data_IF_259696638850
#
_entry.id   IF_259696638850
#
_cell.length_a   1.000
_cell.length_b   1.000
_cell.length_c   1.000
_cell.angle_alpha   90.00
_cell.angle_beta   90.00
_cell.angle_gamma   90.00
#
_symmetry.space_group_name_H-M   'P 1'
#
loop_
_entity.id
_entity.type
_entity.pdbx_description
1 polymer ?
#
# COMPACT_ATOMS: atom_id res chain seq x y z
N UNK A 1 31.72 -30.70 -8.92
CA UNK A 1 31.73 -29.59 -9.18
C UNK A 1 30.19 -28.72 -8.48
N UNK A 2 30.03 -28.50 -6.93
CA UNK A 2 28.35 -28.35 -6.79
C UNK A 2 29.06 -26.43 -7.01
N UNK A 3 28.13 -26.32 -7.75
CA UNK A 3 27.95 -24.43 -7.55
C UNK A 3 26.88 -24.78 -6.74
N UNK A 4 26.79 -23.88 -5.17
CA UNK A 4 25.89 -23.85 -4.29
C UNK A 4 25.39 -22.60 -4.85
N UNK A 5 23.90 -22.68 -5.21
CA UNK A 5 23.30 -21.88 -5.30
C UNK A 5 23.10 -21.42 -3.69
N UNK A 6 23.44 -20.09 -3.59
CA UNK A 6 22.79 -19.69 -1.87
C UNK A 6 21.59 -18.84 -2.28
N UNK A 7 20.77 -20.06 -2.10
CA UNK A 7 19.35 -19.63 -1.98
C UNK A 7 19.06 -19.00 -0.63
N UNK A 8 19.36 -17.92 -0.58
CA UNK A 8 18.80 -16.93 0.51
C UNK A 8 17.50 -17.09 0.69
N UNK A 9 16.77 -18.22 1.65
CA UNK A 9 16.06 -18.35 2.08
C UNK A 9 15.35 -17.75 3.16
N UNK A 10 15.01 -16.46 2.66
CA UNK A 10 14.11 -15.19 3.23
C UNK A 10 13.02 -15.72 3.77
N UNK A 11 12.62 -16.21 4.65
CA UNK A 11 11.74 -16.10 5.96
C UNK A 11 10.35 -15.06 5.63
N UNK A 12 9.29 -15.35 5.95
CA UNK A 12 8.10 -14.22 5.61
C UNK A 12 8.70 -13.39 5.99
N UNK A 13 8.59 -12.86 7.05
CA UNK A 13 9.54 -11.51 7.55
C UNK A 13 10.02 -10.96 7.00
N UNK A 14 11.21 -11.54 6.64
CA UNK A 14 12.41 -11.10 5.70
C UNK A 14 11.41 -10.68 4.31
N UNK A 15 10.77 -11.23 3.41
CA UNK A 15 10.51 -10.96 2.49
C UNK A 15 9.10 -9.70 2.16
N UNK A 16 8.32 -9.80 3.75
CA UNK A 16 7.76 -8.41 3.54
C UNK A 16 8.54 -7.30 4.43
N UNK A 17 9.64 -7.26 4.48
CA UNK A 17 10.36 -6.11 4.85
C UNK A 17 11.01 -5.77 3.71
N UNK A 18 11.05 -6.66 2.39
CA UNK A 18 11.77 -5.52 1.32
C UNK A 18 11.12 -4.55 0.64
N UNK A 19 11.39 -3.34 0.29
CA UNK A 19 10.82 -2.26 -0.26
C UNK A 19 9.90 -2.76 -1.23
N UNK A 20 10.12 -3.66 -2.23
CA UNK A 20 9.45 -3.58 -2.83
C UNK A 20 7.92 -4.48 -2.96
N UNK A 21 8.57 -5.27 -2.09
CA UNK A 21 7.25 -5.88 -1.62
C UNK A 21 6.29 -5.14 -0.59
N UNK A 22 6.74 -4.34 0.20
CA UNK A 22 6.27 -3.32 0.89
C UNK A 22 5.35 -2.63 0.66
N UNK A 23 5.52 -1.98 -0.52
CA UNK A 23 5.21 -0.80 -1.61
C UNK A 23 4.42 -1.65 -2.60
N UNK A 24 4.06 -3.18 -2.89
CA UNK A 24 2.58 -4.04 -3.23
C UNK A 24 2.05 -4.08 -2.58
N UNK A 25 2.04 -4.40 -1.15
CA UNK A 25 1.16 -5.01 0.05
C UNK A 25 0.52 -3.13 0.04
N UNK A 26 1.00 -2.23 0.09
CA UNK A 26 0.90 -0.83 0.52
C UNK A 26 -0.36 -0.76 -0.35
N UNK A 27 0.06 -0.98 -1.99
CA UNK A 27 -0.83 -0.82 -2.90
C UNK A 27 -2.15 -1.72 -2.53
N UNK A 28 -1.90 -2.78 -2.29
CA UNK A 28 -3.06 -4.09 -1.93
C UNK A 28 -3.93 -3.20 -1.27
N UNK A 29 -3.45 -3.27 0.00
CA UNK A 29 -3.89 -2.25 1.08
C UNK A 29 -4.73 -1.25 1.16
N UNK A 30 -4.73 -0.53 0.59
CA UNK A 30 -5.19 0.84 -0.35
C UNK A 30 -5.99 0.89 -1.23
N UNK A 31 -6.14 0.16 -2.36
CA UNK A 31 -7.32 -0.54 -2.98
C UNK A 31 -8.19 -0.98 -1.90
N UNK A 32 -7.96 -2.06 -1.07
CA UNK A 32 -8.90 -2.65 -0.51
C UNK A 32 -9.47 -1.77 1.03
N UNK A 33 -9.19 -0.76 1.06
CA UNK A 33 -9.34 0.08 2.22
C UNK A 33 -9.25 1.13 2.27
N UNK A 34 -10.29 2.04 2.23
CA UNK A 34 -10.34 3.38 2.16
C UNK A 34 -9.87 4.01 3.73
N UNK A 35 -9.38 3.22 4.61
CA UNK A 35 -8.34 3.73 5.92
C UNK A 35 -7.30 3.51 6.01
N UNK A 36 -6.88 3.31 5.16
CA UNK A 36 -5.63 2.76 4.51
C UNK A 36 -4.27 4.41 4.52
N UNK A 37 -4.64 5.09 5.36
CA UNK A 37 -3.92 6.72 4.91
C UNK A 37 -2.54 6.02 5.18
N UNK A 38 -1.84 5.62 5.89
CA UNK A 38 -0.06 5.50 6.24
C UNK A 38 0.02 4.78 5.16
N UNK A 39 -0.31 3.20 4.52
CA UNK A 39 -0.07 2.39 3.28
C UNK A 39 -0.18 3.86 1.61
N UNK A 40 -0.89 4.64 1.87
CA UNK A 40 -1.14 5.77 0.82
C UNK A 40 -0.07 6.44 0.81
N UNK A 41 0.39 6.93 2.39
CA UNK A 41 1.40 8.00 2.93
C UNK A 41 2.46 7.55 1.61
N UNK A 42 3.03 6.15 2.35
CA UNK A 42 4.05 5.67 2.10
C UNK A 42 4.68 5.82 0.29
N UNK A 43 3.32 5.04 -0.34
CA UNK A 43 3.37 5.33 -2.30
C UNK A 43 3.29 6.71 -2.21
N UNK A 44 2.65 7.53 -1.97
CA UNK A 44 2.99 8.99 -2.09
C UNK A 44 4.48 9.35 -2.24
N UNK A 45 5.09 9.02 -1.33
CA UNK A 45 6.52 9.95 -0.79
C UNK A 45 7.61 8.50 -1.63
N UNK A 46 7.06 7.50 -1.81
CA UNK A 46 8.01 6.81 -2.67
C UNK A 46 8.23 7.18 -4.00
N UNK A 47 9.39 6.46 -4.31
CA UNK A 47 10.01 6.76 -6.02
C UNK A 47 9.04 6.99 -7.19
N UNK A 48 8.26 6.65 -7.32
CA UNK A 48 7.51 6.09 -8.12
C UNK A 48 6.39 7.70 -8.45
N UNK A 49 6.19 8.71 -7.17
CA UNK A 49 5.43 10.25 -7.18
C UNK A 49 6.40 11.00 -6.44
N UNK A 50 7.00 10.36 -5.47
CA UNK A 50 8.12 11.58 -4.86
C UNK A 50 7.15 12.88 -4.11
N UNK A 51 5.71 12.53 -4.06
CA UNK A 51 5.05 13.34 -2.85
C UNK A 51 5.91 13.96 -2.10
N UNK A 52 6.16 15.48 -1.78
CA UNK A 52 7.17 16.09 -0.23
C UNK A 52 5.68 15.72 0.70
N UNK A 53 6.57 15.87 2.34
CA UNK A 53 5.70 15.78 3.52
C UNK A 53 4.70 16.69 3.50
N UNK A 54 5.06 18.24 2.79
CA UNK A 54 4.38 19.46 2.81
C UNK A 54 3.26 19.52 1.99
N UNK A 55 3.21 18.37 0.52
CA UNK A 55 2.19 18.33 -0.17
C UNK A 55 1.38 16.94 1.01
N UNK A 56 1.72 16.04 0.96
CA UNK A 56 0.57 15.06 1.76
C UNK A 56 0.19 15.71 3.06
N UNK A 57 1.00 16.50 3.48
CA UNK A 57 0.05 17.26 4.79
C UNK A 57 -1.22 18.40 4.11
N UNK A 58 -1.01 19.06 2.70
CA UNK A 58 -1.92 19.73 2.28
C UNK A 58 -2.95 18.63 1.74
N UNK A 59 -2.50 17.50 0.84
CA UNK A 59 -3.72 16.77 1.39
C UNK A 59 -4.86 16.15 1.92
N UNK A 60 -3.88 15.70 3.32
CA UNK A 60 -4.67 15.56 4.73
C UNK A 60 -5.44 16.41 5.08
N UNK A 61 -5.49 17.77 5.14
CA UNK A 61 -6.09 19.20 5.64
C UNK A 61 -7.01 18.87 4.41
N UNK A 62 -6.72 18.70 3.35
CA UNK A 62 -8.23 19.03 1.96
C UNK A 62 -9.53 17.39 2.50
N UNK A 63 -8.45 16.22 3.28
CA UNK A 63 -9.25 15.08 3.68
C UNK A 63 -10.07 15.57 4.69
N UNK A 64 -9.83 16.52 5.73
CA UNK A 64 -10.36 17.38 6.86
C UNK A 64 -11.29 18.08 6.38
N UNK A 65 -11.19 18.38 5.37
CA UNK A 65 -12.16 19.84 4.61
C UNK A 65 -13.22 19.19 4.17
N UNK A 66 -13.47 17.90 3.61
CA UNK A 66 -14.14 17.49 2.92
C UNK A 66 -14.83 16.63 3.72
N UNK A 67 -14.63 16.09 5.03
CA UNK A 67 -14.84 15.24 5.69
C UNK A 67 -15.94 16.43 6.78
N UNK A 68 -15.27 17.52 7.38
CA UNK A 68 -16.55 18.45 7.79
C UNK A 68 -17.61 19.11 7.18
N UNK A 69 -17.44 19.47 5.65
CA UNK A 69 -18.59 19.58 4.23
C UNK A 69 -19.61 18.61 4.52
N UNK A 70 -19.21 17.26 4.52
CA UNK A 70 -20.18 16.36 4.63
C UNK A 70 -20.86 15.90 5.97
N UNK A 71 -20.27 16.11 7.06
CA UNK A 71 -20.68 15.76 8.34
C UNK A 71 -21.63 17.43 8.24
N UNK A 72 -21.18 18.48 8.08
CA UNK A 72 -22.32 19.82 8.33
C UNK A 72 -23.61 19.61 7.45
N UNK A 73 -23.38 18.98 6.44
CA UNK A 73 -24.64 18.60 5.62
C UNK A 73 -25.36 17.56 5.85
N UNK A 74 -24.92 16.87 7.01
CA UNK A 74 -25.75 15.45 7.67
C UNK A 74 -26.55 16.40 8.56
N UNK A 75 -25.60 17.26 9.31
CA UNK A 75 -25.73 17.20 10.77
C UNK A 75 -27.58 18.49 10.28
N UNK A 76 -27.52 18.91 9.11
CA UNK A 76 -29.00 19.47 8.74
C UNK A 76 -30.28 18.50 8.35
N UNK A 77 -29.99 17.46 8.20
CA UNK A 77 -30.86 15.98 8.12
C UNK A 77 -31.23 15.38 9.66
N UNK A 78 -30.18 15.57 10.65
CA UNK A 78 -30.61 14.77 11.63
C UNK A 78 -29.83 15.47 12.85
N UNK A 79 -31.11 15.87 13.43
CA UNK A 79 -31.69 16.01 15.02
C UNK A 79 -30.80 15.32 16.00
N UNK A 80 -29.66 14.61 16.67
CA UNK A 80 -29.23 13.75 16.99
C UNK A 80 -27.90 13.48 17.14
N UNK A 81 -27.22 13.58 18.34
CA UNK A 81 -25.93 13.32 18.28
C UNK A 81 -24.91 11.75 18.22
N UNK A 82 -24.64 12.40 17.04
CA UNK A 82 -24.03 11.14 16.38
C UNK A 82 -22.42 11.75 16.43
N UNK A 83 -21.51 11.31 17.34
CA UNK A 83 -20.21 12.08 17.48
C UNK A 83 -19.28 11.79 16.41
N UNK A 84 -18.64 13.11 16.09
CA UNK A 84 -17.87 13.58 14.64
C UNK A 84 -16.79 12.40 14.31
N UNK A 85 -16.61 11.76 14.82
CA UNK A 85 -15.71 10.37 14.53
C UNK A 85 -15.63 10.03 13.24
N UNK A 86 -15.95 10.91 12.33
CA UNK A 86 -15.37 10.75 10.21
C UNK A 86 -14.15 11.15 10.51
N UNK A 87 -13.49 9.83 10.65
CA UNK A 87 -12.35 10.05 10.36
C UNK A 87 -11.58 10.63 8.74
N UNK A 88 -11.11 11.48 8.46
CA UNK A 88 -10.94 12.17 7.73
C UNK A 88 -9.88 11.67 6.45
N UNK A 89 -10.24 10.19 5.61
CA UNK A 89 -9.93 9.36 4.53
C UNK A 89 -8.90 10.38 3.54
N UNK A 90 -7.66 10.42 3.86
CA UNK A 90 -6.62 10.51 2.65
C UNK A 90 -6.93 10.43 1.37
N UNK A 91 -7.48 8.80 1.48
CA UNK A 91 -7.63 7.90 0.08
C UNK A 91 -8.87 8.37 -0.42
N UNK A 92 -9.83 8.55 0.39
CA UNK A 92 -11.34 9.58 -0.59
C UNK A 92 -11.16 10.66 -0.73
N UNK A 93 -9.93 11.20 -0.35
CA UNK A 93 -9.66 12.85 -0.68
C UNK A 93 -8.76 12.86 -1.80
N UNK A 94 -7.80 11.98 -2.16
CA UNK A 94 -6.97 11.63 -3.23
C UNK A 94 -8.39 11.25 -4.82
N UNK A 95 -9.23 10.27 -4.19
CA UNK A 95 -10.39 10.02 -5.44
C UNK A 95 -11.13 10.93 -5.56
N UNK A 96 -11.60 11.76 -4.78
CA UNK A 96 -12.01 13.16 -5.46
C UNK A 96 -11.60 14.02 -6.01
N UNK A 97 -10.06 14.20 -5.68
CA UNK A 97 -9.23 15.27 -6.23
C UNK A 97 -8.83 14.86 -7.78
N UNK A 98 -8.83 13.35 -8.67
CA UNK A 98 -8.69 13.32 -9.64
C UNK A 98 -10.03 13.82 -10.11
N UNK A 99 -11.53 14.17 -10.34
CA UNK A 99 -12.50 14.51 -10.93
C UNK A 99 -12.47 16.14 -10.45
N UNK A 100 -12.08 16.32 -9.50
CA UNK A 100 -11.93 17.98 -9.46
C UNK A 100 -11.49 18.54 -10.10
N UNK A 101 -11.90 20.20 -10.40
CA UNK A 101 -11.29 20.77 -11.17
C UNK A 101 -10.79 21.98 -10.80
N UNK A 102 -10.11 21.32 -9.40
CA UNK A 102 -8.79 22.34 -8.98
C UNK A 102 -7.82 22.34 -9.36
N UNK A 103 -7.20 23.41 -9.45
CA UNK A 103 -5.78 23.75 -10.33
C UNK A 103 -4.82 23.61 -8.82
N UNK A 104 -5.47 23.94 -7.99
CA UNK A 104 -4.28 24.06 -6.51
C UNK A 104 -5.50 23.50 -5.33
N UNK A 105 -4.73 22.90 -4.43
CA UNK A 105 -5.31 22.94 -3.03
C UNK A 105 -4.16 23.67 -2.13
N UNK A 106 -4.15 23.97 -1.36
CA UNK A 106 -3.51 25.00 -0.15
C UNK A 106 -2.23 25.51 -0.80
N UNK A 107 -2.14 26.11 -2.12
CA UNK A 107 -0.86 26.33 -2.81
C UNK A 107 -0.11 25.25 -2.81
N UNK A 108 -0.66 24.02 -3.29
CA UNK A 108 0.36 23.16 -3.96
C UNK A 108 0.96 23.24 -5.25
N UNK A 109 1.91 23.19 -5.53
CA UNK A 109 2.09 23.16 -6.76
C UNK A 109 1.89 22.60 -8.34
N UNK A 110 1.88 22.91 -9.45
CA UNK A 110 1.10 22.44 -10.30
C UNK A 110 1.69 20.66 -10.51
N UNK A 111 2.79 20.39 -10.50
CA UNK A 111 3.72 18.89 -10.26
C UNK A 111 3.10 18.33 -9.28
N UNK A 112 2.84 18.66 -8.35
CA UNK A 112 2.32 18.09 -7.03
C UNK A 112 0.67 17.43 -7.24
N UNK A 113 0.06 18.40 -7.79
CA UNK A 113 -1.32 18.17 -8.42
C UNK A 113 -1.43 17.36 -9.19
N UNK A 114 -0.42 17.25 -10.26
CA UNK A 114 0.06 16.13 -11.32
C UNK A 114 -0.24 14.86 -11.05
N UNK A 115 0.97 14.96 -10.21
CA UNK A 115 1.71 13.31 -9.52
C UNK A 115 0.59 12.64 -9.02
N UNK A 116 -0.49 13.78 -7.74
CA UNK A 116 -1.61 13.30 -7.37
C UNK A 116 -2.50 12.71 -7.86
N UNK A 117 -2.71 13.48 -9.12
CA UNK A 117 -4.07 12.69 -9.86
C UNK A 117 -3.66 11.49 -10.79
N UNK A 118 -2.07 11.66 -11.23
CA UNK A 118 -1.76 10.32 -11.68
C UNK A 118 -1.89 8.96 -10.54
N UNK A 119 -1.73 9.47 -9.38
CA UNK A 119 -1.62 8.47 -8.82
C UNK A 119 -2.93 7.88 -8.15
N UNK A 120 -3.65 9.01 -8.29
CA UNK A 120 -5.73 8.76 -7.98
C UNK A 120 -6.05 7.79 -8.84
N UNK A 121 -5.72 8.59 -10.31
CA UNK A 121 -5.95 7.55 -11.89
C UNK A 121 -5.80 6.00 -11.78
N UNK A 122 -4.15 5.93 -11.15
CA UNK A 122 -3.76 4.50 -11.26
C UNK A 122 -4.34 3.63 -10.15
N UNK A 123 -4.75 4.22 -9.03
CA UNK A 123 -5.37 3.93 -7.79
C UNK A 123 -7.03 3.14 -8.16
N UNK A 124 -7.46 4.09 -8.76
CA UNK A 124 -8.35 4.07 -9.32
C UNK A 124 -8.95 2.51 -10.78
N UNK A 125 -8.17 2.86 -11.37
CA UNK A 125 -7.82 1.92 -12.34
C UNK A 125 -7.42 0.14 -11.68
N UNK A 126 -6.88 0.27 -10.79
CA UNK A 126 -6.35 -1.07 -9.95
C UNK A 126 -7.85 -1.28 -8.94
N UNK A 127 -8.59 -0.78 -8.63
CA UNK A 127 -9.58 -1.15 -8.22
C UNK A 127 -10.83 -1.25 -8.95
N UNK A 128 -10.62 -0.68 -9.93
CA UNK A 128 -11.78 -1.23 -11.27
C UNK A 128 -11.34 -3.24 -11.82
N UNK A 129 -10.22 -3.64 -11.33
CA UNK A 129 -9.68 -4.64 -11.79
C UNK A 129 -9.58 -5.80 -10.53
N UNK A 130 -10.18 -5.65 -9.37
CA UNK A 130 -10.42 -6.63 -8.18
C UNK A 130 -11.13 -7.56 -8.45
N UNK A 131 -12.08 -7.71 -9.33
CA UNK A 131 -12.45 -8.48 -9.89
C UNK A 131 -11.76 -10.21 -10.46
N UNK A 132 -10.33 -9.86 -10.90
CA UNK A 132 -9.35 -10.61 -11.10
C UNK A 132 -9.50 -11.83 -9.98
N UNK A 133 -8.85 -12.83 -9.84
CA UNK A 133 -8.12 -13.96 -9.45
C UNK A 133 -7.13 -13.31 -8.54
N UNK A 134 -6.94 -13.58 -7.48
CA UNK A 134 -5.95 -13.23 -6.46
C UNK A 134 -4.48 -13.13 -7.17
N UNK A 135 -4.24 -13.96 -7.08
CA UNK A 135 -2.71 -14.03 -8.12
C UNK A 135 -2.27 -13.12 -9.16
N UNK A 136 -3.33 -13.12 -10.15
CA UNK A 136 -3.26 -12.64 -11.43
C UNK A 136 -3.33 -11.15 -10.67
N UNK A 137 -4.44 -10.68 -10.20
CA UNK A 137 -4.55 -9.05 -9.10
C UNK A 137 -3.08 -8.59 -8.74
N UNK A 138 -2.32 -9.47 -8.38
CA UNK A 138 -1.38 -9.24 -7.19
C UNK A 138 -0.31 -8.90 -8.47
N UNK A 139 -0.18 -9.66 -9.36
CA UNK A 139 0.88 -9.81 -10.68
C UNK A 139 0.41 -8.19 -11.62
N UNK A 140 -0.67 -8.35 -11.69
CA UNK A 140 -1.25 -7.00 -11.95
C UNK A 140 -0.97 -5.51 -11.63
N UNK A 141 -1.19 -5.50 -10.17
CA UNK A 141 -0.74 -4.80 -9.33
C UNK A 141 0.57 -4.19 -9.58
N UNK A 142 1.82 -5.63 -9.32
CA UNK A 142 3.11 -5.24 -9.38
C UNK A 142 3.45 -4.55 -11.14
N UNK A 143 3.15 -5.15 -11.77
CA UNK A 143 3.20 -4.25 -13.38
C UNK A 143 3.13 -2.86 -13.24
N UNK A 144 1.48 -2.72 -13.42
CA UNK A 144 0.73 -0.98 -13.09
C UNK A 144 2.04 -0.52 -12.19
N UNK A 145 2.33 -0.59 -10.96
CA UNK A 145 3.52 -0.24 -10.17
C UNK A 145 4.81 -0.36 -10.82
N UNK A 146 5.05 -0.17 -12.19
CA UNK A 146 6.16 -0.59 -12.57
C UNK A 146 7.48 -1.27 -11.33
N UNK A 147 7.07 -2.46 -10.54
CA UNK A 147 8.14 -2.79 -9.53
C UNK A 147 8.90 -4.10 -10.17
N UNK A 148 8.80 -4.27 -10.89
CA UNK A 148 9.56 -5.51 -12.57
C UNK A 148 10.42 -4.60 -13.02
N UNK A 149 10.27 -3.48 -13.36
CA UNK A 149 11.29 -2.26 -13.82
C UNK A 149 12.26 -1.80 -12.72
N UNK A 150 11.74 -0.93 -11.74
CA UNK A 150 12.48 -1.09 -10.30
C UNK A 150 13.35 -1.59 -9.79
N UNK A 151 12.84 -2.96 -9.84
CA UNK A 151 14.37 -3.98 -9.15
C UNK A 151 15.25 -4.42 -10.34
N UNK A 152 14.95 -4.10 -11.35
CA UNK A 152 15.66 -5.16 -12.64
C UNK A 152 16.76 -3.80 -13.00
N UNK A 153 16.28 -2.13 -12.70
CA UNK A 153 17.00 -1.39 -13.02
C UNK A 153 18.34 -1.32 -11.49
N UNK A 154 18.56 -2.05 -10.65
CA UNK A 154 19.23 -1.69 -9.52
C UNK A 154 20.85 -2.88 -10.30
N UNK A 155 21.56 -2.48 -10.48
CA UNK A 155 22.41 -3.37 -10.63
C UNK A 155 23.65 -4.17 -10.16
N UNK A 156 23.27 -3.82 -8.81
CA UNK A 156 23.70 -4.56 -8.01
C UNK A 156 23.24 -5.94 -7.27
N UNK A 157 22.14 -5.88 -8.14
CA UNK A 157 21.02 -7.29 -7.58
C UNK A 157 21.22 -8.26 -8.57
N UNK A 158 21.80 -9.24 -8.22
CA UNK A 158 21.91 -10.56 -9.21
C UNK A 158 20.81 -11.45 -9.47
N UNK A 159 19.97 -11.46 -9.14
CA UNK A 159 18.39 -11.96 -9.18
C UNK A 159 17.50 -10.91 -8.65
N UNK A 160 17.18 -9.95 -9.37
CA UNK A 160 16.09 -8.49 -9.12
C UNK A 160 14.91 -9.17 -8.63
N UNK A 161 14.36 -10.36 -9.70
CA UNK A 161 12.90 -10.53 -9.57
C UNK A 161 12.80 -11.75 -8.57
N UNK A 162 13.62 -11.91 -7.94
CA UNK A 162 13.52 -13.31 -6.66
C UNK A 162 12.64 -12.90 -5.31
N UNK A 163 12.52 -11.48 -4.71
CA UNK A 163 11.32 -11.01 -4.17
C UNK A 163 10.05 -11.18 -4.81
N UNK A 164 10.01 -10.85 -5.95
CA UNK A 164 8.54 -10.58 -6.12
C UNK A 164 8.12 -12.28 -6.57
N UNK A 165 8.66 -12.59 -7.25
CA UNK A 165 8.69 -14.14 -7.53
C UNK A 165 8.22 -15.33 -6.70
N UNK A 166 8.73 -14.81 -5.09
CA UNK A 166 8.65 -15.55 -3.93
C UNK A 166 7.68 -14.81 -3.67
N UNK A 167 6.81 -13.79 -3.41
CA UNK A 167 5.24 -13.28 -3.18
C UNK A 167 4.85 -13.52 -3.78
N UNK A 168 4.73 -13.89 -5.53
CA UNK A 168 4.01 -14.50 -6.37
C UNK A 168 3.71 -15.61 -5.78
N UNK A 169 4.36 -16.78 -4.97
CA UNK A 169 4.14 -18.16 -4.86
C UNK A 169 3.74 -18.08 -3.53
N UNK A 170 4.14 -17.10 -2.73
CA UNK A 170 3.05 -16.98 -1.45
C UNK A 170 1.50 -16.71 -1.68
N UNK A 171 1.56 -15.65 -2.87
CA UNK A 171 -0.15 -15.85 -3.09
C UNK A 171 -0.39 -16.72 -3.61
N UNK A 172 0.05 -17.56 -4.51
CA UNK A 172 -0.63 -18.80 -5.19
C UNK A 172 -0.73 -19.60 -3.95
N UNK A 173 0.74 -20.21 -2.83
CA UNK A 173 0.02 -21.04 -1.69
C UNK A 173 -1.20 -20.27 -1.29
N UNK A 174 -1.18 -19.43 -0.77
CA UNK A 174 -2.72 -18.71 -0.03
C UNK A 174 -3.64 -19.16 -0.80
N UNK A 175 -3.80 -18.67 -2.03
CA UNK A 175 -4.78 -18.82 -2.87
C UNK A 175 -5.61 -20.50 -3.46
N UNK A 176 -5.01 -21.45 -2.80
CA UNK A 176 -4.81 -22.92 -3.23
C UNK A 176 -5.25 -23.31 -2.18
N UNK A 177 -4.68 -22.51 -0.85
CA UNK A 177 -5.12 -23.36 0.41
C UNK A 177 -6.63 -22.83 0.98
N UNK A 178 -7.26 -21.19 0.36
CA UNK A 178 -7.88 -20.26 1.53
C UNK A 178 -9.06 -19.29 0.38
N UNK A 179 -9.62 -18.60 0.80
CA UNK A 179 -9.80 -17.95 0.06
C UNK A 179 -9.84 -16.93 -1.21
N UNK A 180 -10.13 -16.94 -2.34
CA UNK A 180 -9.41 -16.24 -3.39
C UNK A 180 -9.65 -15.38 -3.42
N UNK A 181 -10.07 -13.82 -2.53
CA UNK A 181 -10.05 -12.33 -2.41
C UNK A 181 -9.09 -12.20 -1.68
N UNK A 182 -9.13 -10.20 -2.36
CA UNK A 182 -8.17 -9.89 -1.77
C UNK A 182 -8.41 -9.23 -0.31
N UNK A 183 -8.98 -9.23 0.31
CA UNK A 183 -9.74 -8.97 1.87
C UNK A 183 -9.40 -9.80 2.90
N UNK A 184 -9.46 -10.98 2.48
CA UNK A 184 -8.92 -12.37 3.48
C UNK A 184 -7.59 -12.28 3.39
N UNK A 185 -6.67 -12.09 2.15
CA UNK A 185 -5.43 -11.87 2.19
C UNK A 185 -5.00 -11.09 2.79
N UNK A 186 -5.36 -9.96 2.84
CA UNK A 186 -4.86 -8.39 3.41
C UNK A 186 -4.75 -8.79 5.08
N UNK A 187 -5.79 -9.42 5.62
CA UNK A 187 -5.97 -9.78 7.00
C UNK A 187 -4.99 -11.19 7.50
N UNK A 188 -5.09 -11.81 6.07
CA UNK A 188 -4.29 -13.22 6.19
C UNK A 188 -2.51 -12.64 6.74
N UNK A 189 -1.98 -11.54 5.86
CA UNK A 189 -0.79 -10.83 5.87
C UNK A 189 -0.68 -10.23 7.09
N UNK A 190 -1.27 -9.60 7.44
CA UNK A 190 -1.28 -8.54 8.90
C UNK A 190 -1.23 -9.28 9.95
N UNK A 191 -2.11 -11.02 9.94
CA UNK A 191 -1.98 -11.70 11.12
C UNK A 191 -0.63 -12.37 11.17
N UNK A 192 0.14 -12.96 9.57
CA UNK A 192 1.09 -13.79 9.77
C UNK A 192 2.36 -12.91 10.36
N UNK A 193 2.57 -11.66 9.77
CA UNK A 193 3.01 -10.62 10.24
C UNK A 193 3.42 -10.39 11.45
N UNK A 194 2.33 -10.30 12.47
CA UNK A 194 1.74 -10.31 13.68
C UNK A 194 2.54 -11.31 14.27
N UNK A 195 2.31 -12.32 14.18
CA UNK A 195 2.61 -13.66 14.34
C UNK A 195 4.24 -14.03 14.43
N UNK A 196 4.90 -13.64 13.20
CA UNK A 196 6.30 -13.60 13.28
C UNK A 196 7.31 -12.88 14.17
N UNK A 197 6.36 -11.20 14.57
CA UNK A 197 7.17 -10.78 15.46
C UNK A 197 7.15 -11.02 16.49
N UNK A 198 6.12 -11.87 16.62
CA UNK A 198 5.97 -12.51 18.01
C UNK A 198 6.73 -14.05 18.48
N UNK A 199 7.69 -14.40 17.54
CA UNK A 199 7.87 -15.62 17.17
C UNK A 199 9.77 -15.48 17.20
N UNK A 200 10.04 -14.50 17.12
CA UNK A 200 11.24 -14.07 17.28
C UNK A 200 12.27 -14.42 18.70
N UNK A 201 13.06 -15.48 18.22
CA UNK A 201 13.58 -16.61 19.36
C UNK A 201 14.27 -15.23 20.47
N UNK A 202 14.04 -15.07 21.41
CA UNK A 202 14.79 -14.15 22.83
C UNK A 202 16.48 -14.21 22.38
N UNK A 203 17.83 -13.90 22.79
CA UNK A 203 19.03 -13.71 21.71
C UNK A 203 19.39 -14.77 22.84
N UNK A 204 20.04 -15.55 22.43
CA UNK A 204 20.72 -16.60 23.77
C UNK A 204 21.76 -15.51 24.40
N UNK A 205 21.35 -15.70 25.53
CA UNK A 205 22.10 -15.35 26.59
C UNK A 205 23.23 -15.36 26.93
N UNK A 206 24.33 -14.27 26.79
CA UNK A 206 26.13 -14.30 27.35
C UNK A 206 26.17 -15.10 27.90
N UNK A 207 26.40 -16.53 28.35
CA UNK A 207 27.25 -17.26 29.38
C UNK A 207 28.27 -16.53 30.00
N UNK A 208 28.40 -15.73 30.88
CA UNK A 208 29.23 -15.37 31.71
C UNK A 208 30.37 -16.46 31.92
N UNK A 209 31.67 -16.18 31.61
CA UNK A 209 32.28 -16.92 32.00
C UNK A 209 33.42 -16.05 33.19
#
# INVERSE_FOLDING_TARGET
ENQGLDVDVVGLGGLLEMPEIIDLVSALTVVHSPSAGAALVRLLAGPRWRIGAKDIARLHRYAKSLAKKQSEGIWDLVEGNLGSDYDASIVDALDILVDSKLESIYSMSADSMSRLRDAGMLLRQLRSQTGLALVDFVKYVAKELQLDIEVAANPRRINPMAHLNSFFSLVAGYASAGPNYLGAFIEWLDFAQTREKLEVPAAPGRKGV
#
